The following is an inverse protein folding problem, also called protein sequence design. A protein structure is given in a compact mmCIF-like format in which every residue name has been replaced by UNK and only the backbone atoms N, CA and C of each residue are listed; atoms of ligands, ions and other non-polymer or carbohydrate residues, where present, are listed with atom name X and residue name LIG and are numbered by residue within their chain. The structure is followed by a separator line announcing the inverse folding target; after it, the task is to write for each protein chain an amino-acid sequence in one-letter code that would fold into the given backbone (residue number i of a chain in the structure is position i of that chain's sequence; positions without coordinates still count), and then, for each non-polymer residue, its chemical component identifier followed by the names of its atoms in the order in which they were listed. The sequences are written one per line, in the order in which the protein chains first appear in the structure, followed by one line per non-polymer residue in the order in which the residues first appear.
data_IF_624204170813
#
_entry.id   IF_624204170813
#
_cell.length_a   1.000
_cell.length_b   1.000
_cell.length_c   1.000
_cell.angle_alpha   90.00
_cell.angle_beta   90.00
_cell.angle_gamma   90.00
#
_symmetry.space_group_name_H-M   'P 1'
#
loop_
_entity.id
_entity.type
_entity.pdbx_description
1 polymer ?
#
# COMPACT_ATOMS: atom_id res chain seq x y z
N UNK A 1 -14.74 10.13 20.80
CA UNK A 1 -13.15 10.76 20.56
C UNK A 1 -13.46 11.13 18.73
N UNK A 2 -12.76 12.15 18.16
CA UNK A 2 -12.86 12.74 17.08
C UNK A 2 -11.83 12.57 16.64
N UNK A 3 -11.33 12.09 14.96
CA UNK A 3 -10.44 11.70 14.39
C UNK A 3 -10.44 12.77 13.48
N UNK A 4 -9.20 13.18 13.25
CA UNK A 4 -9.15 14.31 11.86
C UNK A 4 -9.24 13.33 10.67
N UNK A 5 -9.54 14.11 9.75
CA UNK A 5 -10.41 13.75 8.76
C UNK A 5 -9.06 13.08 7.42
N UNK A 6 -8.82 12.34 7.09
CA UNK A 6 -8.05 11.29 6.33
C UNK A 6 -7.05 12.79 5.22
N UNK A 7 -8.23 13.38 4.49
CA UNK A 7 -7.80 14.49 3.54
C UNK A 7 -6.83 15.27 4.13
N UNK A 8 -6.69 15.61 5.52
CA UNK A 8 -5.99 16.47 5.89
C UNK A 8 -4.39 16.41 6.38
N UNK A 9 -4.52 14.88 6.05
CA UNK A 9 -3.14 13.77 6.28
C UNK A 9 -2.39 14.21 4.93
N UNK A 10 -2.42 14.64 3.86
CA UNK A 10 -1.28 15.02 2.64
C UNK A 10 -0.20 14.16 2.38
N UNK A 11 0.41 14.31 3.69
CA UNK A 11 1.66 13.93 3.67
C UNK A 11 2.20 12.38 4.48
N UNK A 12 3.45 11.65 4.14
CA UNK A 12 3.47 10.42 5.15
C UNK A 12 3.75 10.86 6.51
N UNK A 13 4.63 12.06 6.76
CA UNK A 13 5.06 12.57 7.96
C UNK A 13 3.77 13.16 8.59
N UNK A 14 2.84 13.76 7.89
CA UNK A 14 1.65 14.38 8.94
C UNK A 14 0.81 12.92 9.04
N UNK A 15 0.94 12.18 8.19
CA UNK A 15 0.19 10.93 8.93
C UNK A 15 0.45 9.71 10.17
N UNK A 16 2.03 10.33 9.57
CA UNK A 16 2.76 9.46 11.13
C UNK A 16 2.73 10.28 12.14
N UNK A 17 2.85 11.42 12.35
CA UNK A 17 3.00 12.22 13.47
C UNK A 17 1.15 12.02 14.59
N UNK A 18 0.62 11.72 13.41
CA UNK A 18 -1.13 12.14 13.64
C UNK A 18 -1.12 10.63 14.56
N UNK A 19 -0.76 9.28 13.88
CA UNK A 19 -0.44 8.21 14.34
C UNK A 19 0.22 7.94 15.84
N UNK A 20 1.08 8.42 15.97
CA UNK A 20 2.09 8.83 16.88
C UNK A 20 1.17 9.55 18.23
N UNK A 21 0.51 10.67 17.68
CA UNK A 21 -0.38 11.45 18.55
C UNK A 21 -1.49 11.03 19.12
N UNK A 22 -2.29 10.19 18.52
CA UNK A 22 -3.36 8.59 18.94
C UNK A 22 -2.74 7.70 19.43
N UNK A 23 -1.54 6.97 19.94
CA UNK A 23 -0.99 6.08 20.09
C UNK A 23 -1.15 5.12 19.34
N UNK A 24 -1.87 4.85 18.00
CA UNK A 24 -1.16 3.71 17.19
C UNK A 24 -0.44 3.71 16.57
N UNK A 25 0.57 2.45 16.46
CA UNK A 25 1.17 1.66 16.10
C UNK A 25 0.93 1.29 14.65
N UNK A 26 1.51 1.86 13.80
CA UNK A 26 0.86 1.50 12.43
C UNK A 26 1.94 1.84 11.02
N UNK A 27 3.18 0.76 11.23
CA UNK A 27 3.98 1.12 10.15
C UNK A 27 3.51 0.90 8.62
N UNK A 28 4.55 1.70 8.01
CA UNK A 28 4.19 2.07 6.62
C UNK A 28 5.42 2.78 5.67
N UNK A 29 5.28 2.38 4.65
CA UNK A 29 6.93 3.04 4.17
C UNK A 29 6.55 4.64 3.64
N UNK A 30 7.25 5.30 3.89
CA UNK A 30 7.06 6.87 3.53
C UNK A 30 7.74 7.40 2.21
N UNK A 31 8.02 6.16 1.61
CA UNK A 31 8.28 6.61 -0.10
C UNK A 31 8.21 4.96 -0.85
N UNK A 32 6.67 4.91 -1.75
CA UNK A 32 6.59 4.32 -2.51
C UNK A 32 7.75 4.15 -3.72
N UNK A 33 7.93 2.88 -3.89
CA UNK A 33 9.18 2.57 -4.88
C UNK A 33 8.04 2.24 -6.26
N UNK A 34 8.84 2.85 -7.49
CA UNK A 34 7.93 3.94 -8.61
C UNK A 34 8.04 2.45 -9.40
N UNK A 35 7.42 1.77 -10.36
CA UNK A 35 7.41 0.90 -11.59
C UNK A 35 7.51 -0.48 -10.86
N UNK A 36 8.74 -1.56 -12.01
CA UNK A 36 9.25 -2.35 -11.89
C UNK A 36 10.13 -2.50 -10.26
N UNK A 37 10.62 -2.12 -9.71
CA UNK A 37 10.96 -1.40 -8.52
C UNK A 37 9.79 -1.53 -7.33
N UNK A 38 9.02 -1.67 -7.69
CA UNK A 38 7.72 -2.12 -7.08
C UNK A 38 7.59 -3.20 -6.78
N UNK A 39 7.86 -3.94 -5.38
CA UNK A 39 7.50 -4.78 -4.68
C UNK A 39 6.24 -5.64 -5.17
N UNK A 40 5.14 -4.46 -5.55
CA UNK A 40 3.81 -5.30 -6.28
C UNK A 40 4.13 -5.59 -7.39
N UNK A 41 5.23 -5.08 -8.35
CA UNK A 41 5.63 -5.58 -9.88
C UNK A 41 6.29 -6.74 -9.54
N UNK A 42 6.73 -7.08 -8.56
CA UNK A 42 7.78 -8.57 -8.32
C UNK A 42 6.94 -10.00 -9.23
N UNK A 43 7.45 -10.09 -10.37
CA UNK A 43 7.00 -11.42 -11.14
C UNK A 43 6.96 -13.06 -10.15
N UNK A 44 6.16 -13.87 -10.47
CA UNK A 44 6.66 -15.33 -10.24
C UNK A 44 6.85 -15.90 -10.84
N UNK A 45 7.51 -17.26 -10.72
CA UNK A 45 8.00 -18.24 -11.88
C UNK A 45 7.19 -19.45 -11.08
N UNK A 46 6.87 -19.68 -11.72
CA UNK A 46 5.70 -20.90 -12.01
C UNK A 46 5.97 -22.37 -12.47
N UNK A 47 6.92 -23.22 -12.11
CA UNK A 47 7.64 -24.06 -13.08
C UNK A 47 8.30 -23.80 -14.28
N UNK A 48 7.79 -23.71 -15.78
CA UNK A 48 8.10 -23.24 -16.93
C UNK A 48 7.12 -21.57 -17.59
N UNK A 49 6.63 -21.63 -16.47
CA UNK A 49 5.62 -20.34 -17.02
C UNK A 49 5.96 -18.99 -15.85
N UNK A 50 5.95 -18.11 -16.26
CA UNK A 50 6.12 -16.50 -15.77
C UNK A 50 4.79 -15.68 -15.25
N UNK A 51 4.12 -15.92 -14.32
CA UNK A 51 3.27 -14.92 -13.78
C UNK A 51 3.52 -13.38 -13.68
N UNK A 52 3.59 -12.30 -14.75
CA UNK A 52 3.64 -11.17 -14.53
C UNK A 52 2.83 -10.21 -13.60
N UNK A 53 1.69 -10.59 -13.30
CA UNK A 53 1.16 -10.16 -12.11
C UNK A 53 0.78 -11.31 -11.11
N UNK A 54 1.52 -11.27 -9.81
CA UNK A 54 1.35 -12.56 -8.60
C UNK A 54 0.65 -12.64 -7.69
N UNK A 55 -0.50 -10.94 -8.06
CA UNK A 55 -1.67 -10.96 -7.26
C UNK A 55 -2.72 -11.32 -7.68
N UNK A 56 -3.43 -12.44 -7.38
CA UNK A 56 -4.85 -12.55 -7.71
C UNK A 56 -6.09 -11.61 -7.04
N UNK A 57 -6.61 -10.65 -8.25
CA UNK A 57 -7.67 -10.16 -7.96
C UNK A 57 -8.72 -10.61 -7.83
N UNK A 58 -10.01 -10.84 -6.68
CA UNK A 58 -11.36 -10.91 -6.96
C UNK A 58 -11.90 -10.63 -8.13
N UNK A 59 -12.58 -11.80 -8.71
CA UNK A 59 -13.71 -11.39 -9.87
C UNK A 59 -14.30 -10.36 -9.65
N UNK A 60 -14.13 -9.11 -9.96
CA UNK A 60 -14.89 -7.83 -9.91
C UNK A 60 -16.29 -8.52 -10.75
N UNK A 61 -17.26 -9.06 -10.28
CA UNK A 61 -18.31 -8.71 -10.55
C UNK A 61 -18.68 -7.49 -11.15
N UNK A 62 -19.34 -7.14 -12.37
CA UNK A 62 -19.80 -5.71 -13.31
C UNK A 62 -18.74 -4.99 -12.85
N UNK A 63 -17.99 -5.08 -13.87
CA UNK A 63 -17.07 -3.68 -14.96
C UNK A 63 -18.19 -3.26 -15.95
#
# INVERSE_FOLDING_TARGET
MSYRRIAQLRTAVAFGDYLNQIGIELPFDEEMAPGGQSPLAQPYVLGDFTIGNRFCVQPMEGW
#
